data_IF_412868888518
#
_entry.id   IF_412868888518
#
_cell.length_a   1.000
_cell.length_b   1.000
_cell.length_c   1.000
_cell.angle_alpha   90.00
_cell.angle_beta   90.00
_cell.angle_gamma   90.00
#
_symmetry.space_group_name_H-M   'P 1'
#
loop_
_entity.id
_entity.type
_entity.pdbx_description
1 polymer ?
#
# COMPACT_ATOMS: atom_id res chain seq x y z
N UNK A 1 34.40 -14.45 -11.13
CA UNK A 1 34.24 -15.20 -9.71
C UNK A 1 32.51 -15.29 -10.29
N UNK A 2 32.23 -16.19 -10.12
CA UNK A 2 30.62 -16.75 -9.86
C UNK A 2 29.98 -16.90 -8.44
N UNK A 3 28.63 -16.36 -8.79
CA UNK A 3 27.80 -16.35 -7.50
C UNK A 3 26.46 -16.83 -7.64
N UNK A 4 26.00 -17.64 -6.96
CA UNK A 4 24.25 -17.59 -7.24
C UNK A 4 23.41 -17.15 -6.86
N UNK A 5 22.05 -16.90 -7.48
CA UNK A 5 21.25 -15.85 -7.38
C UNK A 5 19.78 -16.05 -7.74
N UNK A 6 18.46 -15.16 -7.48
CA UNK A 6 17.87 -15.05 -8.05
C UNK A 6 16.96 -13.83 -8.62
N UNK A 7 16.24 -13.74 -9.71
CA UNK A 7 15.37 -12.73 -10.17
C UNK A 7 14.37 -12.43 -9.28
N UNK A 8 14.94 -11.13 -8.86
CA UNK A 8 13.79 -10.35 -7.92
C UNK A 8 13.45 -8.78 -8.40
N UNK A 9 12.20 -8.76 -8.81
CA UNK A 9 11.48 -7.34 -9.12
C UNK A 9 12.55 -6.09 -8.19
N UNK A 10 12.78 -5.32 -9.10
CA UNK A 10 13.58 -3.90 -8.29
C UNK A 10 12.64 -3.09 -6.87
N UNK A 11 13.31 -3.41 -5.83
CA UNK A 11 12.71 -2.78 -4.68
C UNK A 11 12.23 -4.48 -3.73
N UNK A 12 11.79 -3.97 -2.54
CA UNK A 12 11.17 -5.14 -2.30
C UNK A 12 9.91 -5.83 -2.75
N UNK A 13 9.45 -6.41 -2.46
CA UNK A 13 8.04 -7.21 -3.07
C UNK A 13 6.92 -6.71 -1.36
N UNK A 14 6.58 -6.02 -1.71
CA UNK A 14 5.24 -5.45 -0.82
C UNK A 14 4.17 -6.41 -0.37
N UNK A 15 4.00 -6.78 0.46
CA UNK A 15 3.12 -7.72 1.32
C UNK A 15 2.04 -7.01 1.20
N UNK A 16 0.67 -6.78 0.94
CA UNK A 16 -0.52 -5.71 1.07
C UNK A 16 -1.15 -6.32 2.20
N UNK A 17 -1.26 -5.77 3.28
CA UNK A 17 -2.31 -6.59 4.05
C UNK A 17 -3.75 -5.59 3.94
N UNK A 18 -4.29 -6.68 4.76
CA UNK A 18 -6.01 -5.62 4.66
C UNK A 18 -5.94 -4.65 5.70
N UNK A 19 -6.17 -3.76 5.41
CA UNK A 19 -6.91 -2.63 6.69
C UNK A 19 -7.28 -2.54 7.75
N UNK A 20 -6.72 -2.59 8.92
CA UNK A 20 -7.57 -2.86 10.53
C UNK A 20 -7.92 -1.48 10.99
N UNK A 21 -9.72 -1.54 10.67
CA UNK A 21 -10.30 -0.28 11.10
C UNK A 21 -10.93 -0.84 12.43
N UNK A 22 -10.45 -0.15 13.69
CA UNK A 22 -11.07 -0.04 15.20
C UNK A 22 -10.31 -1.78 15.43
N UNK A 23 -11.76 -1.94 16.88
CA UNK A 23 -11.28 -3.45 17.91
C UNK A 23 -12.04 -4.62 17.09
N UNK A 24 -11.69 -5.27 15.84
CA UNK A 24 -11.83 -6.34 15.15
C UNK A 24 -11.00 -6.95 14.25
N UNK A 25 -11.11 -8.42 14.81
CA UNK A 25 -9.82 -8.93 13.23
C UNK A 25 -10.24 -8.37 11.84
N UNK A 26 -9.37 -9.06 11.08
CA UNK A 26 -8.85 -8.46 9.68
C UNK A 26 -10.61 -8.39 8.97
N UNK A 27 -10.66 -7.65 8.21
CA UNK A 27 -12.27 -7.80 7.49
C UNK A 27 -12.34 -8.55 6.14
N UNK A 28 -13.61 -9.47 5.83
CA UNK A 28 -13.49 -10.15 4.82
C UNK A 28 -13.53 -9.47 3.33
N UNK A 29 -13.14 -9.44 3.04
CA UNK A 29 -13.04 -9.51 1.25
C UNK A 29 -14.64 -9.90 0.71
N UNK A 30 -15.03 -9.09 0.46
CA UNK A 30 -16.09 -8.73 -0.55
C UNK A 30 -15.72 -8.48 -1.93
N UNK A 31 -15.14 -7.93 -2.67
CA UNK A 31 -14.49 -8.06 -3.97
C UNK A 31 -12.93 -7.90 -4.03
N UNK A 32 -12.35 -9.02 -4.79
CA UNK A 32 -11.09 -8.52 -5.75
C UNK A 32 -11.00 -8.47 -6.80
N UNK A 33 -10.48 -7.22 -7.10
CA UNK A 33 -10.48 -7.27 -8.73
C UNK A 33 -8.93 -7.25 -9.82
N UNK A 34 -8.32 -8.41 -8.85
CA UNK A 34 -7.25 -8.38 -9.44
C UNK A 34 -7.07 -9.87 -9.73
N UNK A 35 -5.52 -10.64 -10.31
CA UNK A 35 -5.38 -11.83 -10.30
C UNK A 35 -3.96 -11.85 -10.01
N UNK A 36 -3.16 -12.78 -10.26
CA UNK A 36 -1.80 -13.17 -10.02
C UNK A 36 -1.66 -13.05 -11.16
N UNK A 37 -0.31 -12.11 -11.81
CA UNK A 37 0.38 -11.62 -12.76
C UNK A 37 -0.50 -10.23 -13.53
N UNK A 38 -1.25 -10.03 -13.04
CA UNK A 38 -2.41 -8.88 -13.39
C UNK A 38 -1.46 -7.69 -13.13
N UNK A 39 -0.93 -7.01 -13.49
CA UNK A 39 0.19 -5.24 -13.82
C UNK A 39 -1.37 -4.59 -13.08
N UNK A 40 -1.01 -3.45 -12.41
CA UNK A 40 -1.34 -2.43 -11.61
C UNK A 40 -0.83 -1.15 -11.40
N UNK A 41 -1.58 0.02 -11.11
CA UNK A 41 -1.03 1.57 -11.47
C UNK A 41 -1.12 1.69 -9.94
N UNK A 42 -0.21 2.54 -9.28
CA UNK A 42 -0.22 3.37 -8.41
C UNK A 42 -1.78 3.57 -7.96
N UNK A 43 -1.91 3.38 -6.57
CA UNK A 43 -3.33 3.73 -6.40
C UNK A 43 -4.66 3.21 -7.23
N UNK A 44 -4.34 2.25 -7.76
CA UNK A 44 -5.51 1.41 -8.58
C UNK A 44 -6.05 0.84 -7.29
N UNK A 45 -7.53 0.57 -7.03
CA UNK A 45 -7.74 -0.33 -6.40
C UNK A 45 -7.70 -1.90 -6.69
N UNK A 46 -7.82 -2.83 -5.45
CA UNK A 46 -6.71 -4.31 -5.92
C UNK A 46 -8.31 -4.87 -4.84
N UNK A 47 -8.55 -4.34 -3.57
CA UNK A 47 -9.72 -5.10 -3.10
C UNK A 47 -10.53 -4.53 -2.51
N UNK A 48 -11.70 -4.52 -1.97
CA UNK A 48 -13.27 -3.92 -0.94
C UNK A 48 -13.27 -4.97 0.35
N UNK A 49 -13.54 -4.66 1.06
CA UNK A 49 -13.77 -5.04 2.30
C UNK A 49 -15.22 -5.03 2.84
N UNK A 50 -15.72 -6.33 3.61
CA UNK A 50 -17.18 -6.19 4.10
C UNK A 50 -17.78 -4.57 5.22
N UNK A 51 -16.62 -4.18 5.47
CA UNK A 51 -17.07 -2.73 6.14
C UNK A 51 -17.53 -1.48 5.39
N UNK A 52 -17.63 -2.07 4.16
CA UNK A 52 -17.68 -0.63 3.50
C UNK A 52 -19.11 -0.48 3.31
N UNK A 53 -19.66 -1.35 3.55
CA UNK A 53 -21.74 -1.39 3.84
C UNK A 53 -21.97 -0.21 4.51
N UNK A 54 -21.73 -1.07 5.72
CA UNK A 54 -21.58 -0.71 7.52
C UNK A 54 -21.35 1.39 7.24
N UNK A 55 -20.16 1.83 6.76
CA UNK A 55 -19.87 3.18 6.50
C UNK A 55 -20.31 3.95 6.06
N UNK A 56 -20.72 3.42 5.02
CA UNK A 56 -21.70 3.68 3.46
C UNK A 56 -22.88 4.60 4.10
N UNK A 57 -23.71 3.38 4.96
CA UNK A 57 -24.95 3.96 5.67
C UNK A 57 -24.58 5.15 6.71
N UNK A 58 -23.95 5.03 7.70
CA UNK A 58 -23.21 5.63 8.25
C UNK A 58 -23.12 7.07 7.70
N UNK A 59 -22.35 7.23 6.82
CA UNK A 59 -22.21 8.39 6.23
C UNK A 59 -23.24 9.23 5.12
N UNK A 60 -24.18 8.09 4.78
CA UNK A 60 -26.02 8.56 4.58
C UNK A 60 -26.69 9.35 5.67
N UNK A 61 -26.20 8.92 6.94
CA UNK A 61 -26.96 9.47 8.11
C UNK A 61 -26.52 10.88 8.34
N UNK A 62 -24.89 10.48 8.19
CA UNK A 62 -24.49 12.35 8.98
C UNK A 62 -24.80 13.28 7.76
N UNK A 63 -24.96 12.80 6.27
CA UNK A 63 -25.43 13.94 5.26
C UNK A 63 -26.57 14.31 5.33
N UNK A 64 -27.45 13.22 5.62
CA UNK A 64 -29.07 13.64 6.29
C UNK A 64 -29.10 14.56 7.44
N UNK A 65 -28.09 14.57 8.60
CA UNK A 65 -28.47 15.05 9.60
C UNK A 65 -27.69 16.76 9.07
N UNK A 66 -26.72 16.89 8.45
CA UNK A 66 -26.04 17.69 7.80
C UNK A 66 -27.11 18.38 6.77
N UNK A 67 -27.27 18.40 5.86
CA UNK A 67 -28.72 18.94 5.32
C UNK A 67 -29.74 19.41 6.27
N UNK A 68 -30.12 18.73 7.15
CA UNK A 68 -31.16 19.35 8.38
C UNK A 68 -30.62 20.45 8.92
N UNK A 69 -29.39 20.47 9.67
CA UNK A 69 -28.79 21.55 10.38
C UNK A 69 -29.15 22.80 9.65
N UNK A 70 -28.27 22.55 8.60
CA UNK A 70 -28.32 23.73 7.54
C UNK A 70 -29.14 24.64 7.16
N UNK A 71 -30.40 23.33 6.68
CA UNK A 71 -31.75 24.12 6.57
C UNK A 71 -32.38 24.81 8.05
N UNK A 72 -32.19 24.09 8.88
CA UNK A 72 -32.59 24.92 10.23
C UNK A 72 -31.53 26.32 10.54
N UNK A 73 -30.44 26.17 10.57
CA UNK A 73 -29.69 27.28 10.59
C UNK A 73 -30.37 28.70 9.71
N UNK A 74 -30.70 28.17 8.21
CA UNK A 74 -30.70 29.22 7.83
C UNK A 74 -32.00 29.52 7.61
N UNK A 75 -33.27 29.07 8.35
CA UNK A 75 -34.51 29.52 8.90
C UNK A 75 -34.13 30.26 9.87
N UNK A 76 -33.01 30.05 11.58
CA UNK A 76 -32.73 30.54 12.45
C UNK A 76 -32.61 31.99 11.99
N UNK A 77 -31.32 32.11 11.11
CA UNK A 77 -30.42 32.98 10.78
C UNK A 77 -31.29 34.23 10.26
N UNK A 78 -32.73 33.71 9.02
CA UNK A 78 -33.43 34.97 8.77
C UNK A 78 -34.62 35.43 9.97
N UNK A 79 -35.06 34.64 11.07
CA UNK A 79 -35.19 34.83 11.78
C UNK A 79 -34.71 35.70 13.06
N UNK A 80 -33.42 35.77 13.50
CA UNK A 80 -32.55 36.75 14.30
C UNK A 80 -32.94 38.30 13.42
N UNK A 81 -32.48 37.82 12.10
CA UNK A 81 -31.97 39.52 11.65
C UNK A 81 -33.68 40.12 11.51
N UNK A 82 -34.84 39.60 11.45
CA UNK A 82 -36.35 40.14 11.91
C UNK A 82 -36.24 40.84 13.90
N UNK A 83 -35.84 39.88 14.22
CA UNK A 83 -35.54 39.51 15.55
C UNK A 83 -34.69 41.41 16.61
N UNK A 84 -33.78 41.36 15.39
CA UNK A 84 -32.39 42.63 15.74
C UNK A 84 -33.41 43.99 15.20
N UNK A 85 -34.04 44.09 13.84
CA UNK A 85 -34.41 45.06 13.61
C UNK A 85 -35.81 45.33 14.53
N UNK A 86 -36.84 43.74 15.01
CA UNK A 86 -37.37 44.94 16.13
C UNK A 86 -36.99 45.67 17.72
N UNK A 87 -35.79 44.79 18.05
CA UNK A 87 -35.03 45.40 18.99
C UNK A 87 -34.74 46.49 18.91
N UNK A 88 -33.93 46.73 17.72
CA UNK A 88 -33.51 48.06 17.42
C UNK A 88 -35.13 49.19 17.48
N UNK A 89 -36.50 48.75 16.87
CA UNK A 89 -37.19 49.94 17.34
C UNK A 89 -37.84 49.81 18.89
N UNK A 90 -37.26 49.20 19.58
CA UNK A 90 -38.10 48.74 21.13
C UNK A 90 -39.30 48.12 20.93
N UNK A 91 -39.53 47.67 20.13
CA UNK A 91 -40.90 46.66 20.02
C UNK A 91 -40.44 45.13 20.76
N UNK A 92 -39.37 44.63 20.94
CA UNK A 92 -38.77 43.56 21.83
C UNK A 92 -37.71 43.23 23.00
N UNK A 93 -37.79 42.52 24.19
CA UNK A 93 -36.72 43.05 24.64
C UNK A 93 -35.13 42.33 23.95
N UNK A 94 -34.24 43.01 24.79
CA UNK A 94 -32.94 42.57 24.47
C UNK A 94 -31.95 41.02 24.72
N UNK A 95 -33.01 40.64 25.88
CA UNK A 95 -32.69 39.58 26.00
C UNK A 95 -33.30 38.24 25.37
N UNK A 96 -34.49 38.86 24.42
CA UNK A 96 -35.54 37.84 23.87
C UNK A 96 -34.64 37.43 22.15
N UNK A 97 -33.85 38.69 22.15
CA UNK A 97 -32.53 38.19 20.59
C UNK A 97 -31.30 37.50 21.03
N UNK A 98 -30.95 37.81 22.80
CA UNK A 98 -30.16 37.10 23.17
C UNK A 98 -30.16 35.51 23.20
N UNK A 99 -31.22 35.38 23.69
CA UNK A 99 -31.84 33.75 23.80
C UNK A 99 -32.06 33.15 21.98
N UNK A 100 -31.93 33.58 21.05
CA UNK A 100 -32.33 33.70 19.95
C UNK A 100 -30.87 33.23 19.67
N UNK A 101 -29.90 34.42 19.27
CA UNK A 101 -28.64 34.35 19.04
C UNK A 101 -27.59 32.90 19.57
N UNK A 102 -28.53 32.75 20.82
CA UNK A 102 -27.46 31.47 21.63
C UNK A 102 -27.92 30.20 21.11
N UNK A 103 -29.31 30.10 20.67
CA UNK A 103 -29.64 28.94 20.15
C UNK A 103 -29.08 28.61 18.74
N UNK A 104 -28.78 30.20 17.82
CA UNK A 104 -28.30 29.98 16.95
C UNK A 104 -26.78 29.35 16.93
N UNK A 105 -26.40 30.06 18.01
CA UNK A 105 -24.66 29.36 17.98
C UNK A 105 -24.64 28.05 18.61
N UNK A 106 -25.74 27.26 19.29
CA UNK A 106 -25.40 26.02 19.68
C UNK A 106 -25.92 25.19 18.85
N UNK A 107 -27.22 25.38 17.62
CA UNK A 107 -27.03 24.68 16.55
C UNK A 107 -25.93 25.19 15.07
N UNK A 108 -25.41 25.87 15.15
CA UNK A 108 -23.66 25.88 14.23
C UNK A 108 -23.41 25.07 14.89
N UNK A 109 -22.45 25.05 16.20
CA UNK A 109 -22.15 23.97 16.84
C UNK A 109 -22.25 22.98 16.29
N UNK A 110 -23.72 22.39 16.79
CA UNK A 110 -23.93 20.59 16.25
C UNK A 110 -23.89 20.54 14.68
N UNK A 111 -24.05 21.59 13.65
CA UNK A 111 -23.12 21.53 12.63
C UNK A 111 -21.91 21.41 12.93
N UNK A 112 -21.23 21.97 13.38
CA UNK A 112 -19.53 21.34 13.47
C UNK A 112 -19.22 20.28 13.64
N UNK A 113 -20.07 19.77 14.92
CA UNK A 113 -19.64 17.84 14.98
C UNK A 113 -20.08 17.45 14.16
N UNK A 114 -20.96 17.34 13.04
CA UNK A 114 -21.58 16.48 11.94
C UNK A 114 -20.24 16.76 10.97
N UNK A 115 -20.24 18.01 10.42
CA UNK A 115 -19.12 17.85 9.45
C UNK A 115 -17.48 16.99 10.19
N UNK A 116 -17.04 17.36 11.35
CA UNK A 116 -16.19 17.02 11.97
C UNK A 116 -16.60 14.81 11.95
N UNK A 117 -17.95 14.65 12.06
CA UNK A 117 -18.11 12.93 12.02
C UNK A 117 -17.99 12.94 10.48
N UNK A 118 -18.59 13.28 9.51
CA UNK A 118 -18.38 13.31 8.18
C UNK A 118 -17.03 13.25 7.35
N UNK A 119 -16.12 13.66 8.06
CA UNK A 119 -14.72 13.54 7.96
C UNK A 119 -13.96 12.66 8.64
N UNK A 120 -14.51 11.91 9.79
CA UNK A 120 -14.01 10.74 10.47
C UNK A 120 -14.31 9.42 9.21
N UNK A 121 -16.04 9.82 9.08
CA UNK A 121 -16.29 8.35 8.50
C UNK A 121 -15.72 8.64 6.70
N UNK A 122 -15.54 9.69 6.39
CA UNK A 122 -14.85 9.62 4.96
C UNK A 122 -13.05 8.53 5.18
N UNK A 123 -12.66 9.10 6.36
CA UNK A 123 -11.15 8.49 6.44
C UNK A 123 -11.23 6.79 6.77
N UNK A 124 -12.50 7.00 7.62
CA UNK A 124 -12.58 5.00 8.05
C UNK A 124 -13.15 4.08 6.57
N UNK A 125 -13.98 5.08 5.51
CA UNK A 125 -14.32 4.51 4.27
C UNK A 125 -12.66 4.30 3.92
N UNK A 126 -11.64 5.33 3.00
CA UNK A 126 -10.51 4.87 2.99
C UNK A 126 -9.97 3.40 3.18
N UNK A 127 -9.74 3.35 4.52
CA UNK A 127 -9.21 1.96 5.24
C UNK A 127 -10.14 0.50 5.01
N UNK A 128 -11.17 1.23 3.85
CA UNK A 128 -12.09 -0.41 3.36
C UNK A 128 -11.64 -0.60 2.00
N UNK A 129 -10.39 -0.32 1.85
CA UNK A 129 -10.23 -0.64 0.15
C UNK A 129 -8.91 -0.66 0.36
N UNK A 130 -8.47 -1.70 -0.05
CA UNK A 130 -7.14 -1.81 -0.63
C UNK A 130 -6.33 -1.20 -1.82
N UNK A 131 -5.76 -0.62 -1.81
CA UNK A 131 -4.87 0.10 -3.37
C UNK A 131 -3.45 -0.05 -3.22
N UNK A 132 -3.10 -0.48 -4.41
CA UNK A 132 -1.61 -0.51 -4.81
C UNK A 132 -1.25 0.38 -4.35
N UNK A 133 0.15 0.14 -3.66
CA UNK A 133 0.98 1.83 -3.28
C UNK A 133 2.12 1.79 -4.28
N UNK A 134 2.22 1.29 -5.06
CA UNK A 134 3.06 1.39 -6.39
C UNK A 134 2.32 0.78 -7.72
N UNK A 135 3.37 0.83 -8.86
CA UNK A 135 2.80 0.40 -10.26
C UNK A 135 3.47 -0.63 -10.01
N UNK A 136 3.23 -1.87 -10.57
CA UNK A 136 3.84 -2.89 -10.64
C UNK A 136 2.86 -4.79 -10.91
N UNK A 137 3.18 -5.49 -10.54
CA UNK A 137 2.40 -6.73 -11.16
C UNK A 137 2.52 -7.62 -9.99
N UNK A 138 1.14 -7.80 -9.73
CA UNK A 138 0.64 -8.76 -8.53
C UNK A 138 1.59 -10.42 -9.07
N UNK A 139 1.83 -10.86 -7.39
CA UNK A 139 3.02 -11.88 -7.59
C UNK A 139 2.21 -12.78 -6.97
N UNK A 140 1.42 -12.88 -6.18
CA UNK A 140 1.07 -13.92 -5.57
C UNK A 140 -0.80 -13.36 -4.82
N UNK A 141 -1.63 -14.04 -4.74
CA UNK A 141 -2.48 -14.05 -3.94
C UNK A 141 -2.75 -14.80 -2.71
N UNK A 142 -2.84 -14.28 -1.47
CA UNK A 142 -2.92 -15.13 -0.29
C UNK A 142 -4.04 -15.22 0.17
N UNK A 143 -5.47 -14.65 0.01
CA UNK A 143 -6.29 -14.58 0.38
C UNK A 143 -7.76 -14.69 -0.87
N UNK A 144 -8.57 -14.85 -0.19
CA UNK A 144 -10.11 -14.90 -1.58
C UNK A 144 -10.89 -14.01 -1.38
N UNK A 145 -12.01 -13.87 -2.17
CA UNK A 145 -13.50 -13.18 -2.24
C UNK A 145 -13.98 -14.24 -1.05
N UNK A 146 -14.35 -13.45 0.25
CA UNK A 146 -14.74 -14.24 1.12
C UNK A 146 -13.96 -14.47 2.22
N UNK A 147 -13.22 -14.52 1.75
CA UNK A 147 -11.67 -15.01 3.06
C UNK A 147 -11.52 -13.98 4.04
N UNK A 148 -11.16 -13.79 5.24
CA UNK A 148 -10.20 -12.73 6.27
C UNK A 148 -8.79 -13.03 5.78
N UNK A 149 -7.87 -12.02 5.64
CA UNK A 149 -6.60 -12.28 5.33
C UNK A 149 -5.59 -12.64 6.44
N UNK A 150 -5.05 -13.60 6.63
CA UNK A 150 -4.40 -13.81 7.66
C UNK A 150 -3.05 -12.95 7.48
N UNK A 151 -1.99 -13.49 8.08
CA UNK A 151 -0.73 -13.20 8.44
C UNK A 151 0.57 -12.89 7.38
N UNK A 152 0.19 -13.43 6.15
CA UNK A 152 0.88 -13.03 4.76
C UNK A 152 -0.14 -12.20 3.86
N UNK A 153 -1.41 -11.14 4.67
CA UNK A 153 -2.33 -10.22 4.07
C UNK A 153 -3.02 -10.65 3.24
N UNK A 154 -3.25 -9.94 1.94
CA UNK A 154 -4.23 -10.20 1.06
C UNK A 154 -3.50 -10.68 -0.59
N UNK A 155 -2.47 -10.10 -0.93
CA UNK A 155 -1.41 -10.46 -1.80
C UNK A 155 0.11 -9.87 -1.76
N UNK A 156 0.97 -10.08 -2.63
CA UNK A 156 1.98 -9.85 -3.16
C UNK A 156 2.20 -8.81 -4.01
N UNK A 157 2.89 -7.50 -4.09
CA UNK A 157 3.06 -6.87 -5.29
C UNK A 157 4.47 -6.23 -5.34
N UNK A 158 5.15 -6.89 -6.67
CA UNK A 158 6.10 -6.64 -6.95
C UNK A 158 6.67 -5.53 -8.02
N UNK A 159 7.36 -4.51 -8.52
CA UNK A 159 7.64 -3.84 -9.42
C UNK A 159 8.47 -4.29 -10.55
N UNK A 160 7.73 -5.49 -11.40
CA UNK A 160 8.53 -5.99 -12.32
C UNK A 160 8.94 -5.43 -12.82
N UNK A 161 8.57 -4.48 -13.68
CA UNK A 161 9.07 -3.55 -14.77
C UNK A 161 10.59 -3.04 -15.17
N UNK A 162 11.24 -3.61 -13.47
CA UNK A 162 12.81 -3.73 -13.47
C UNK A 162 12.77 -4.37 -12.81
N UNK A 163 13.83 -5.33 -13.29
CA UNK A 163 13.94 -6.48 -12.49
C UNK A 163 15.48 -6.41 -11.79
N UNK A 164 15.69 -7.81 -11.05
CA UNK A 164 17.22 -6.93 -10.29
C UNK A 164 16.99 -8.88 -10.18
N UNK A 165 18.91 -8.72 -9.81
CA UNK A 165 19.15 -10.25 -9.34
C UNK A 165 19.84 -10.15 -7.89
N UNK A 166 19.33 -10.97 -6.84
CA UNK A 166 19.78 -10.73 -5.83
C UNK A 166 20.54 -12.19 -5.88
N UNK A 167 22.39 -11.51 -5.94
CA UNK A 167 23.42 -12.84 -5.80
C UNK A 167 23.65 -12.73 -4.37
N UNK A 168 24.09 -14.28 -3.67
CA UNK A 168 24.68 -14.29 -2.80
C UNK A 168 26.10 -14.73 -3.36
N UNK A 169 27.41 -13.77 -2.54
CA UNK A 169 28.78 -13.41 -2.97
C UNK A 169 29.19 -14.01 -1.62
N UNK A 170 30.71 -15.12 -1.03
CA UNK A 170 30.83 -15.53 -0.19
C UNK A 170 31.75 -14.36 0.46
N UNK A 171 31.63 -14.58 1.61
CA UNK A 171 32.20 -13.72 2.68
C UNK A 171 33.68 -13.23 2.44
N UNK A 172 34.40 -14.59 2.14
CA UNK A 172 36.05 -14.18 1.49
C UNK A 172 36.22 -13.63 -0.44
N UNK A 173 34.70 -13.76 -0.39
CA UNK A 173 35.33 -12.74 -2.24
C UNK A 173 34.91 -11.62 -1.73
N UNK A 174 33.83 -11.26 -1.09
CA UNK A 174 33.54 -9.82 -1.33
C UNK A 174 34.09 -8.60 -1.31
N UNK A 175 35.33 -8.62 -0.94
CA UNK A 175 36.57 -8.02 -1.14
C UNK A 175 36.79 -7.31 -2.85
N UNK A 176 36.36 -8.58 -3.44
CA UNK A 176 36.53 -8.27 -5.56
C UNK A 176 35.60 -7.38 -5.79
N UNK A 177 34.07 -7.43 -5.07
CA UNK A 177 33.07 -6.73 -5.51
C UNK A 177 33.48 -5.57 -5.68
N UNK A 178 32.83 -4.86 -6.40
CA UNK A 178 32.63 -3.24 -6.45
C UNK A 178 31.56 -2.51 -6.84
N UNK A 179 30.92 -1.41 -6.86
CA UNK A 179 29.78 -1.23 -7.08
C UNK A 179 29.77 -0.43 -8.89
N UNK A 180 28.39 -0.43 -9.60
CA UNK A 180 28.77 -0.60 -11.09
C UNK A 180 29.86 -1.91 -11.79
N UNK A 181 30.41 -2.81 -11.16
CA UNK A 181 30.94 -3.60 -11.86
C UNK A 181 30.05 -4.33 -12.73
N UNK A 182 30.27 -4.99 -14.08
CA UNK A 182 29.80 -5.49 -15.04
C UNK A 182 29.38 -6.84 -14.65
N UNK A 183 28.03 -7.65 -14.68
CA UNK A 183 27.58 -9.02 -14.32
C UNK A 183 26.68 -9.56 -15.52
N UNK A 184 27.21 -10.33 -15.46
CA UNK A 184 26.75 -11.55 -16.93
C UNK A 184 25.83 -12.53 -15.99
N UNK A 185 24.65 -12.31 -16.25
CA UNK A 185 23.38 -13.88 -15.61
C UNK A 185 23.22 -14.72 -16.28
N UNK A 186 23.44 -16.01 -16.19
CA UNK A 186 22.66 -16.88 -16.99
C UNK A 186 21.55 -17.92 -16.25
N UNK A 187 20.87 -18.44 -16.73
CA UNK A 187 19.65 -19.87 -15.93
C UNK A 187 19.96 -21.08 -15.25
N UNK A 188 20.27 -21.24 -14.42
CA UNK A 188 20.87 -22.56 -14.00
C UNK A 188 19.99 -23.94 -14.34
N UNK A 189 18.87 -23.63 -14.34
CA UNK A 189 17.77 -24.61 -14.98
C UNK A 189 16.70 -24.50 -16.09
N UNK A 190 17.06 -23.22 -17.08
CA UNK A 190 16.52 -22.39 -17.99
C UNK A 190 15.09 -21.51 -17.62
N UNK A 191 14.41 -21.53 -18.23
CA UNK A 191 12.93 -19.84 -18.20
C UNK A 191 13.15 -19.07 -19.31
N UNK A 192 14.73 -18.79 -19.48
CA UNK A 192 15.43 -17.53 -20.56
C UNK A 192 16.41 -18.61 -21.32
N UNK A 193 16.64 -18.13 -22.22
CA UNK A 193 17.90 -18.39 -23.10
C UNK A 193 18.97 -17.39 -23.25
N UNK A 194 20.42 -17.36 -23.31
CA UNK A 194 21.30 -16.73 -23.42
C UNK A 194 21.95 -15.89 -22.13
N UNK A 195 21.93 -14.72 -22.18
CA UNK A 195 22.56 -14.62 -21.01
C UNK A 195 22.02 -13.04 -20.76
N UNK A 196 21.89 -12.54 -19.40
CA UNK A 196 20.99 -11.20 -19.27
C UNK A 196 22.52 -10.59 -18.65
N UNK A 197 22.38 -9.07 -18.95
CA UNK A 197 23.50 -7.95 -18.42
C UNK A 197 23.10 -7.21 -17.26
N UNK A 198 23.93 -6.97 -16.36
CA UNK A 198 23.52 -5.84 -16.00
C UNK A 198 25.15 -5.41 -15.01
N UNK A 199 24.19 -4.45 -13.37
CA UNK A 199 25.44 -4.10 -13.09
C UNK A 199 24.94 -4.01 -11.25
N UNK A 200 26.32 -4.04 -10.82
CA UNK A 200 26.11 -4.30 -9.17
C UNK A 200 25.83 -2.92 -8.47
N UNK A 201 24.53 -2.37 -8.22
CA UNK A 201 24.00 -1.43 -7.57
C UNK A 201 23.99 -1.52 -5.99
N UNK A 202 24.22 -2.16 -5.56
CA UNK A 202 24.39 -2.64 -3.60
C UNK A 202 25.02 -3.37 -3.56
N UNK A 203 25.98 -3.62 -2.13
CA UNK A 203 26.53 -4.48 -1.49
C UNK A 203 25.86 -4.25 -0.16
N UNK A 204 25.23 -5.40 0.58
CA UNK A 204 24.64 -5.21 1.96
C UNK A 204 25.94 -5.08 3.07
N UNK A 205 25.30 -4.30 4.03
CA UNK A 205 26.67 -3.73 4.55
C UNK A 205 26.40 -5.58 6.04
N UNK A 206 26.16 -5.85 5.62
CA UNK A 206 25.35 -7.15 6.52
C UNK A 206 25.90 -8.61 5.94
N UNK A 207 26.76 -9.47 6.75
CA UNK A 207 26.93 -10.49 6.40
C UNK A 207 26.24 -11.76 7.13
N UNK A 208 25.39 -12.97 6.22
CA UNK A 208 24.40 -13.88 6.46
C UNK A 208 24.68 -14.75 6.59
N UNK A 209 24.05 -16.16 7.12
CA UNK A 209 23.71 -17.29 7.05
C UNK A 209 23.03 -17.61 5.54
N UNK A 210 23.83 -18.59 4.65
CA UNK A 210 23.39 -18.93 3.03
C UNK A 210 21.98 -19.28 3.11
N UNK A 211 20.80 -18.33 2.63
CA UNK A 211 19.62 -18.94 2.57
C UNK A 211 19.68 -19.85 1.23
N UNK A 212 19.43 -21.23 2.03
CA UNK A 212 19.21 -21.99 1.30
C UNK A 212 18.71 -22.35 -0.46
N UNK A 213 19.73 -21.59 -1.31
CA UNK A 213 19.69 -22.39 -2.63
C UNK A 213 20.62 -23.19 -3.14
N UNK A 214 20.64 -23.96 -2.07
CA UNK A 214 21.96 -24.84 -2.41
C UNK A 214 20.77 -26.52 -2.46
N UNK A 215 20.85 -27.48 -3.43
CA UNK A 215 19.95 -28.54 -3.65
C UNK A 215 20.59 -29.60 -2.71
N UNK A 216 22.11 -29.26 -1.84
CA UNK A 216 22.37 -30.40 -0.83
C UNK A 216 22.69 -30.01 0.25
N UNK A 217 21.92 -30.22 0.96
CA UNK A 217 21.94 -29.99 2.51
C UNK A 217 22.66 -30.26 3.55
N UNK A 218 23.83 -30.63 3.05
CA UNK A 218 24.95 -31.77 3.49
C UNK A 218 26.33 -31.11 3.79
N UNK A 219 26.54 -29.84 3.10
CA UNK A 219 27.81 -29.29 2.91
C UNK A 219 27.98 -27.80 2.79
N UNK A 220 26.88 -27.12 3.59
CA UNK A 220 27.00 -25.21 3.43
C UNK A 220 25.99 -24.74 4.49
N UNK A 221 25.97 -25.43 5.66
CA UNK A 221 24.94 -24.83 6.69
C UNK A 221 25.62 -23.41 7.54
N UNK A 222 26.70 -23.54 7.51
CA UNK A 222 27.82 -22.64 7.98
C UNK A 222 28.38 -21.75 6.73
N UNK A 223 28.19 -21.65 6.04
CA UNK A 223 28.57 -20.46 4.83
C UNK A 223 28.31 -19.21 4.89
N UNK A 224 29.07 -18.35 4.91
CA UNK A 224 28.56 -16.74 5.39
C UNK A 224 28.78 -16.22 4.17
N UNK A 225 27.78 -15.63 3.47
CA UNK A 225 27.64 -14.86 2.47
C UNK A 225 27.04 -13.31 2.99
N UNK A 226 27.39 -12.69 1.35
CA UNK A 226 27.20 -11.11 1.71
C UNK A 226 26.19 -11.00 0.13
N UNK A 227 24.77 -10.73 0.60
CA UNK A 227 23.96 -10.30 -0.51
C UNK A 227 24.52 -8.91 -1.45
N UNK A 228 24.24 -8.69 -2.64
CA UNK A 228 24.54 -8.13 -3.36
C UNK A 228 23.58 -7.79 -4.80
N UNK A 229 22.96 -6.88 -5.13
CA UNK A 229 22.27 -6.66 -5.76
C UNK A 229 22.70 -6.12 -6.88
N UNK A 230 22.38 -6.41 -8.54
CA UNK A 230 22.32 -6.42 -9.27
C UNK A 230 21.02 -5.75 -10.48
N UNK A 231 21.14 -4.94 -11.09
CA UNK A 231 20.10 -4.25 -11.72
C UNK A 231 20.39 -4.66 -13.46
N UNK A 232 19.64 -5.63 -13.30
CA UNK A 232 19.67 -5.88 -14.86
C UNK A 232 19.17 -4.59 -16.42
N UNK A 233 20.08 -4.61 -17.03
CA UNK A 233 19.37 -3.60 -18.62
C UNK A 233 18.52 -3.82 -18.61
N UNK A 234 17.72 -2.33 -19.42
CA UNK A 234 16.04 -2.21 -19.42
C UNK A 234 15.65 -3.11 -20.34
N UNK A 235 16.70 -3.86 -21.35
CA UNK A 235 16.30 -4.54 -22.52
C UNK A 235 15.83 -6.30 -21.85
N UNK A 236 16.83 -6.68 -20.78
CA UNK A 236 17.12 -7.77 -20.35
C UNK A 236 15.81 -8.03 -19.12
N UNK A 237 16.01 -6.65 -18.38
CA UNK A 237 14.75 -6.83 -17.06
C UNK A 237 13.18 -7.29 -18.02
N UNK A 238 13.10 -6.25 -19.21
CA UNK A 238 11.69 -6.71 -20.13
C UNK A 238 11.48 -8.11 -19.93
N UNK A 239 12.56 -9.22 -20.59
CA UNK A 239 12.58 -10.60 -20.49
C UNK A 239 12.25 -11.23 -19.99
N UNK A 240 12.89 -11.14 -18.72
CA UNK A 240 12.13 -11.75 -17.38
C UNK A 240 11.71 -11.14 -16.29
N UNK A 241 10.87 -10.36 -16.43
CA UNK A 241 9.26 -9.28 -15.91
C UNK A 241 8.57 -10.42 -15.08
N UNK A 242 8.59 -11.56 -15.76
CA UNK A 242 7.47 -12.75 -15.65
C UNK A 242 8.16 -13.78 -14.66
N UNK A 243 9.21 -13.77 -14.58
CA UNK A 243 10.27 -14.65 -14.18
C UNK A 243 10.87 -14.29 -12.32
N UNK A 244 10.41 -13.88 -12.11
CA UNK A 244 10.34 -13.17 -10.32
C UNK A 244 10.53 -14.70 -9.89
N UNK A 245 11.89 -15.09 -8.58
CA UNK A 245 12.34 -15.84 -8.02
C UNK A 245 12.99 -17.13 -8.71
N UNK A 246 13.14 -17.11 -10.43
CA UNK A 246 13.89 -17.64 -10.92
C UNK A 246 15.53 -17.75 -10.36
N UNK A 247 15.94 -19.09 -10.54
CA UNK A 247 17.37 -19.10 -9.82
C UNK A 247 18.40 -18.98 -11.35
N UNK A 248 19.37 -17.75 -10.78
CA UNK A 248 20.70 -17.39 -11.61
C UNK A 248 21.98 -17.64 -11.51
N UNK A 249 22.69 -17.96 -12.58
CA UNK A 249 24.35 -18.09 -11.94
C UNK A 249 24.77 -16.61 -12.56
N UNK A 250 25.58 -15.97 -11.47
CA UNK A 250 25.84 -14.46 -12.00
C UNK A 250 27.60 -14.59 -11.91
N UNK A 251 27.61 -14.21 -13.00
CA UNK A 251 29.49 -14.21 -13.67
C UNK A 251 29.76 -12.64 -13.36
N UNK A 252 30.42 -12.02 -12.41
CA UNK A 252 31.04 -11.17 -12.16
C UNK A 252 32.38 -10.86 -13.30
N UNK A 253 32.28 -10.24 -14.25
CA UNK A 253 33.48 -9.83 -15.07
C UNK A 253 34.45 -8.88 -13.78
N UNK A 254 35.40 -9.33 -14.15
CA UNK A 254 36.68 -8.72 -13.40
C UNK A 254 37.75 -7.55 -13.58
#
# INVERSE_FOLDING_TARGET
>A
MAALGRLDPSGEIHQLAAPISGIGGSPRITRLLVAEGSRVEAGQLLAEFDTAAGLRAQAGVIEARIANLRSRLAVQSRDIERYRELTRQGAIASTDLDVRENELLALSGQLQEALADRERIAAELVLTELRAPIAGTVLRLHARVGERPGERGVLELGASERMEALIEVYESDIDRVRLDQPVRLTSEAGGFSGSLRGRVIRISPQVRQRDVLSSDPSQDADTRVVEVRVALDPEDSRRVRDLTGLRVIAQLEG
#
